data_IF_381366534830
#
_entry.id   IF_381366534830
#
_cell.length_a   1.000
_cell.length_b   1.000
_cell.length_c   1.000
_cell.angle_alpha   90.00
_cell.angle_beta   90.00
_cell.angle_gamma   90.00
#
_symmetry.space_group_name_H-M   'P 1'
#
loop_
_entity.id
_entity.type
_entity.pdbx_description
1 polymer ?
#
# COMPACT_ATOMS: atom_id res chain seq x y z
N UNK A 1 4.49 4.00 -33.32
CA UNK A 1 4.21 2.69 -32.99
C UNK A 1 3.71 2.33 -32.13
N UNK A 2 2.18 2.34 -31.91
CA UNK A 2 1.40 1.31 -30.82
C UNK A 2 1.57 -0.46 -30.89
N UNK A 3 2.82 -0.83 -29.52
CA UNK A 3 2.91 -2.11 -29.51
C UNK A 3 1.56 -2.73 -29.19
N UNK A 4 0.98 -3.23 -29.51
CA UNK A 4 -0.50 -4.04 -29.78
C UNK A 4 -0.67 -4.65 -28.06
N UNK A 5 -1.85 -4.19 -27.73
CA UNK A 5 -2.13 -4.53 -26.53
C UNK A 5 -2.86 -6.23 -26.99
N UNK A 6 -1.73 -7.02 -26.50
CA UNK A 6 -2.28 -8.26 -26.62
C UNK A 6 -3.56 -8.50 -25.32
N UNK A 7 -4.73 -8.85 -26.52
CA UNK A 7 -5.58 -9.21 -25.39
C UNK A 7 -5.73 -10.11 -24.13
N UNK A 8 -5.56 -9.43 -22.73
CA UNK A 8 -5.48 -10.57 -21.46
C UNK A 8 -6.24 -11.27 -21.69
N UNK A 9 -6.33 -12.59 -21.34
CA UNK A 9 -7.58 -13.82 -21.41
C UNK A 9 -8.13 -13.12 -20.48
N UNK A 10 -8.85 -14.21 -19.85
CA UNK A 10 -10.42 -14.31 -19.25
C UNK A 10 -9.40 -13.70 -17.27
N UNK A 11 -10.45 -12.94 -16.97
CA UNK A 11 -9.81 -12.51 -15.48
C UNK A 11 -9.94 -13.96 -14.85
N UNK A 12 -8.34 -14.31 -14.02
CA UNK A 12 -8.58 -15.51 -13.23
C UNK A 12 -9.40 -15.64 -12.06
N UNK A 13 -9.78 -16.78 -11.79
CA UNK A 13 -10.30 -17.08 -10.33
C UNK A 13 -9.47 -17.15 -9.43
N UNK A 14 -8.95 -16.73 -8.55
CA UNK A 14 -8.54 -16.50 -7.66
C UNK A 14 -9.51 -17.31 -6.02
N UNK A 15 -9.14 -18.25 -5.63
CA UNK A 15 -10.05 -17.78 -4.28
C UNK A 15 -9.45 -17.06 -3.23
N UNK A 16 -10.46 -16.46 -2.16
CA UNK A 16 -10.57 -15.74 -1.11
C UNK A 16 -9.54 -16.70 -0.07
N UNK A 17 -8.39 -16.04 1.00
CA UNK A 17 -8.42 -16.44 2.03
C UNK A 17 -9.12 -17.40 2.45
N UNK A 18 -8.00 -18.98 3.09
CA UNK A 18 -8.76 -19.64 3.97
C UNK A 18 -9.85 -19.14 4.95
N UNK A 19 -10.82 -19.91 5.49
CA UNK A 19 -11.57 -19.41 6.84
C UNK A 19 -11.11 -19.42 8.03
N UNK A 20 -9.80 -20.26 8.39
CA UNK A 20 -8.67 -20.30 9.46
C UNK A 20 -7.96 -18.73 9.37
N UNK A 21 -7.50 -18.38 8.27
CA UNK A 21 -6.82 -17.22 8.22
C UNK A 21 -7.59 -16.02 8.33
N UNK A 22 -9.14 -16.04 8.08
CA UNK A 22 -9.63 -14.90 8.41
C UNK A 22 -10.24 -14.99 9.80
N UNK A 23 -10.73 -15.70 10.79
CA UNK A 23 -10.75 -15.97 11.82
C UNK A 23 -10.29 -15.97 12.62
N UNK A 24 -9.11 -16.19 12.34
CA UNK A 24 -7.71 -15.84 13.32
C UNK A 24 -7.20 -14.38 12.73
N UNK A 25 -7.65 -13.66 12.05
CA UNK A 25 -7.28 -11.92 11.36
C UNK A 25 -7.30 -11.29 13.06
N UNK A 26 -8.00 -11.13 13.68
CA UNK A 26 -8.28 -9.96 14.31
C UNK A 26 -7.21 -10.56 15.88
N UNK A 27 -6.90 -11.90 16.10
CA UNK A 27 -5.86 -12.18 17.06
C UNK A 27 -4.14 -11.98 16.63
N UNK A 28 -4.43 -12.50 15.37
CA UNK A 28 -3.33 -11.96 14.58
C UNK A 28 -2.65 -10.64 14.78
N UNK A 29 -3.38 -9.67 14.54
CA UNK A 29 -3.56 -7.80 14.46
C UNK A 29 -3.09 -7.53 15.87
N UNK A 30 -3.61 -8.31 16.94
CA UNK A 30 -3.00 -8.17 18.25
C UNK A 30 -1.55 -8.55 18.58
N UNK A 31 -1.33 -9.71 17.98
CA UNK A 31 -0.17 -10.13 18.54
C UNK A 31 0.96 -9.28 17.86
N UNK A 32 0.55 -8.20 16.40
CA UNK A 32 1.37 -7.26 16.18
C UNK A 32 1.13 -6.23 16.81
N UNK A 33 0.34 -6.01 17.22
CA UNK A 33 -0.01 -4.72 18.35
C UNK A 33 1.29 -4.66 19.19
N UNK A 34 0.88 -5.85 20.09
CA UNK A 34 2.09 -5.94 21.53
C UNK A 34 3.55 -6.36 20.73
N UNK A 35 3.42 -7.05 19.32
CA UNK A 35 5.21 -6.91 19.01
C UNK A 35 5.38 -5.40 18.75
N UNK A 36 4.71 -4.73 18.21
CA UNK A 36 4.47 -2.89 17.67
C UNK A 36 5.08 -2.56 19.25
N UNK A 37 4.59 -2.50 20.55
CA UNK A 37 4.82 -1.86 21.22
C UNK A 37 5.90 -2.47 21.96
N UNK A 38 6.39 -3.40 22.33
CA UNK A 38 7.35 -4.00 22.73
C UNK A 38 8.83 -3.49 21.66
N UNK A 39 8.63 -3.16 20.82
CA UNK A 39 9.98 -3.19 19.93
C UNK A 39 10.08 -1.53 19.51
N UNK A 40 8.94 -1.02 19.88
CA UNK A 40 8.87 0.48 19.24
C UNK A 40 9.84 1.61 19.60
N UNK A 41 10.90 1.59 20.92
CA UNK A 41 12.14 1.77 20.88
C UNK A 41 13.49 1.76 20.16
N UNK A 42 13.63 0.55 19.91
CA UNK A 42 14.39 0.03 19.53
C UNK A 42 14.22 0.40 17.37
N UNK A 43 12.94 0.06 17.37
CA UNK A 43 12.74 0.43 16.03
C UNK A 43 13.24 1.49 15.55
N UNK A 44 12.80 2.50 16.90
CA UNK A 44 12.89 4.21 16.08
C UNK A 44 14.33 4.51 15.93
N UNK A 45 15.54 3.82 16.65
CA UNK A 45 16.73 3.78 16.59
C UNK A 45 17.31 3.24 15.19
N UNK A 46 16.80 1.95 14.55
CA UNK A 46 17.19 1.37 13.58
C UNK A 46 16.89 1.72 12.42
N UNK A 47 15.28 2.35 12.49
CA UNK A 47 15.24 3.24 11.05
C UNK A 47 15.61 4.09 10.67
N UNK A 48 15.92 4.13 9.47
CA UNK A 48 16.88 5.49 8.55
C UNK A 48 15.68 6.47 8.65
N UNK A 49 16.10 7.70 8.76
CA UNK A 49 15.62 8.83 9.21
C UNK A 49 15.33 9.38 7.94
N UNK A 50 14.28 10.75 8.57
CA UNK A 50 13.38 11.26 6.28
C UNK A 50 14.59 12.18 6.34
N UNK A 51 14.03 12.77 5.23
CA UNK A 51 14.17 13.51 4.50
C UNK A 51 14.01 15.12 4.52
N UNK A 52 12.93 15.21 5.51
CA UNK A 52 11.54 16.27 5.68
C UNK A 52 10.56 16.05 4.34
N UNK A 53 10.51 15.18 3.34
CA UNK A 53 9.86 15.46 2.23
C UNK A 53 8.13 14.87 2.72
N UNK A 54 7.40 15.08 2.02
CA UNK A 54 5.71 15.15 2.52
C UNK A 54 5.64 13.38 2.13
N UNK A 55 4.61 12.71 3.03
CA UNK A 55 4.23 11.99 3.00
C UNK A 55 2.94 11.64 2.89
N UNK A 56 1.61 11.44 2.22
CA UNK A 56 0.27 11.42 2.72
C UNK A 56 0.00 9.61 3.00
N UNK A 57 -0.81 9.34 3.71
CA UNK A 57 -1.09 8.13 4.29
C UNK A 57 -2.71 7.88 3.73
N UNK A 58 -2.83 6.71 2.89
CA UNK A 58 -4.20 6.48 2.62
C UNK A 58 -5.01 5.14 3.18
N UNK A 59 -5.74 5.37 4.08
CA UNK A 59 -6.46 4.16 4.62
C UNK A 59 -6.95 3.37 3.70
N UNK A 60 -7.28 2.17 4.26
CA UNK A 60 -8.22 1.04 3.56
C UNK A 60 -9.76 0.99 2.93
N UNK A 61 -10.43 0.31 2.69
CA UNK A 61 -11.58 0.09 2.80
C UNK A 61 -12.27 -0.34 4.28
N UNK A 62 -13.40 0.87 4.62
CA UNK A 62 -13.78 1.64 6.13
C UNK A 62 -13.00 1.69 7.07
N UNK A 63 -11.23 2.11 6.75
CA UNK A 63 -10.82 2.81 7.72
C UNK A 63 -10.77 4.39 7.67
N UNK A 64 -10.19 5.10 8.42
CA UNK A 64 -10.12 6.53 8.16
C UNK A 64 -8.30 6.98 8.79
N UNK A 65 -8.30 8.27 9.00
CA UNK A 65 -6.95 8.64 9.54
C UNK A 65 -6.58 8.29 10.56
N UNK A 66 -7.71 7.73 11.88
CA UNK A 66 -7.72 7.12 12.83
C UNK A 66 -6.53 5.69 12.70
N UNK A 67 -6.98 4.89 11.89
CA UNK A 67 -6.67 3.61 11.85
C UNK A 67 -4.78 3.45 11.71
N UNK A 68 -4.94 4.62 10.56
CA UNK A 68 -2.90 4.79 10.40
C UNK A 68 -2.12 5.63 11.01
N UNK A 69 -2.90 6.53 12.26
CA UNK A 69 -2.40 7.21 13.25
C UNK A 69 -1.34 6.74 13.92
N UNK A 70 -1.01 5.33 14.07
CA UNK A 70 0.14 4.84 14.67
C UNK A 70 1.58 4.77 13.84
N UNK A 71 1.56 4.77 12.63
CA UNK A 71 2.16 5.00 11.35
C UNK A 71 2.50 6.18 11.13
N UNK A 72 1.70 7.22 10.96
CA UNK A 72 1.70 8.20 10.75
C UNK A 72 2.75 9.32 12.03
N UNK A 73 2.24 9.06 13.24
CA UNK A 73 2.90 9.35 14.09
C UNK A 73 4.44 9.21 14.32
N UNK A 74 4.82 7.68 13.96
CA UNK A 74 6.44 7.08 13.55
C UNK A 74 6.54 7.57 12.61
N UNK A 75 6.14 7.98 11.32
CA UNK A 75 6.97 8.95 10.49
C UNK A 75 7.53 10.05 10.52
N UNK A 76 6.22 10.84 10.98
CA UNK A 76 6.53 12.28 11.68
C UNK A 76 7.90 12.52 12.56
N UNK A 77 8.23 11.41 13.69
CA UNK A 77 8.90 11.02 14.59
C UNK A 77 10.41 11.33 14.03
N UNK A 78 10.53 10.15 12.25
CA UNK A 78 11.53 10.06 11.66
C UNK A 78 11.67 11.58 10.65
N UNK A 79 11.18 12.61 10.69
CA UNK A 79 11.85 13.80 10.27
C UNK A 79 10.75 14.05 9.13
N UNK A 80 9.67 12.85 8.52
CA UNK A 80 8.65 13.32 7.23
C UNK A 80 7.81 14.10 7.54
N UNK A 81 7.35 14.96 6.53
CA UNK A 81 5.96 15.73 6.53
C UNK A 81 4.54 14.90 6.30
N UNK A 82 4.22 14.24 7.36
CA UNK A 82 3.19 13.48 7.32
C UNK A 82 1.83 14.21 7.35
N UNK A 83 1.06 13.56 6.55
CA UNK A 83 -0.29 13.87 6.13
C UNK A 83 -1.36 12.51 6.05
N UNK A 84 -2.58 12.65 6.85
CA UNK A 84 -3.36 11.81 6.24
C UNK A 84 -4.39 12.07 5.07
N UNK A 85 -5.32 11.13 4.77
CA UNK A 85 -6.04 11.21 3.25
C UNK A 85 -6.96 12.80 3.17
N UNK A 86 -7.74 13.11 4.74
CA UNK A 86 -8.68 14.17 5.20
C UNK A 86 -9.99 14.12 5.03
N UNK A 87 -10.57 12.56 4.69
CA UNK A 87 -12.06 12.43 4.07
C UNK A 87 -12.83 11.92 4.98
N UNK A 88 -12.21 11.06 6.22
CA UNK A 88 -13.19 10.47 7.18
C UNK A 88 -13.12 9.15 6.87
N UNK A 89 -13.97 8.29 6.13
CA UNK A 89 -14.24 7.10 6.16
C UNK A 89 -13.78 6.21 5.00
N UNK A 90 -13.31 5.64 4.47
CA UNK A 90 -13.04 4.94 3.26
C UNK A 90 -13.93 4.17 2.68
N UNK A 91 -14.67 4.80 1.63
CA UNK A 91 -16.10 3.77 1.25
C UNK A 91 -16.22 3.36 0.12
N UNK A 92 -15.03 3.64 -0.35
CA UNK A 92 -14.52 3.69 -2.08
C UNK A 92 -14.30 5.04 -2.98
N UNK A 93 -14.56 4.64 -4.52
CA UNK A 93 -14.10 6.11 -4.95
C UNK A 93 -15.31 6.68 -5.43
N UNK A 94 -16.65 6.35 -4.75
CA UNK A 94 -17.81 7.17 -4.66
C UNK A 94 -17.89 8.63 -4.47
N UNK A 95 -18.70 9.40 -4.86
CA UNK A 95 -19.20 10.55 -3.65
C UNK A 95 -17.78 11.32 -4.42
N UNK A 96 -17.62 11.93 -5.27
CA UNK A 96 -15.94 13.01 -5.94
C UNK A 96 -14.92 12.25 -4.78
N UNK A 97 -14.59 11.12 -4.49
CA UNK A 97 -13.82 11.30 -3.48
C UNK A 97 -12.17 11.01 -4.21
N UNK A 98 -12.01 10.51 -5.64
CA UNK A 98 -11.30 10.69 -6.52
C UNK A 98 -10.46 11.74 -6.69
N UNK A 99 -11.53 13.30 -6.79
CA UNK A 99 -11.40 14.12 -7.07
C UNK A 99 -10.87 14.93 -6.10
N UNK A 100 -11.14 15.10 -4.92
CA UNK A 100 -10.79 15.23 -3.66
C UNK A 100 -9.54 14.44 -3.60
N UNK A 101 -8.79 13.41 -3.68
CA UNK A 101 -7.53 13.08 -3.17
C UNK A 101 -6.78 13.91 -4.63
N UNK A 102 -6.97 14.19 -5.68
CA UNK A 102 -6.36 14.55 -6.67
C UNK A 102 -6.20 16.57 -6.09
N UNK A 103 -7.27 16.99 -5.93
CA UNK A 103 -6.93 18.25 -5.19
C UNK A 103 -6.37 18.33 -3.90
N UNK A 104 -6.23 17.04 -3.18
CA UNK A 104 -5.43 16.64 -1.67
C UNK A 104 -3.57 16.69 -2.41
N UNK A 105 -3.99 16.39 -3.54
CA UNK A 105 -2.06 15.82 -3.88
C UNK A 105 -1.69 17.33 -4.17
N UNK A 106 -2.60 18.02 -4.63
CA UNK A 106 -2.04 19.31 -5.31
C UNK A 106 -1.44 20.03 -4.11
N UNK A 107 -2.58 20.59 -3.34
CA UNK A 107 -1.92 20.75 -2.09
C UNK A 107 -1.17 20.60 -1.58
N UNK A 108 -0.79 19.19 -1.60
CA UNK A 108 0.59 19.33 -0.90
C UNK A 108 1.85 19.25 -1.30
N UNK A 109 1.65 19.16 -3.03
CA UNK A 109 3.14 19.67 -3.68
C UNK A 109 2.97 20.95 -3.56
N UNK A 110 1.96 21.70 -4.04
CA UNK A 110 2.08 23.24 -3.72
C UNK A 110 2.45 23.29 -2.02
N UNK A 111 1.99 22.78 -1.25
CA UNK A 111 2.91 23.56 0.05
C UNK A 111 3.86 23.05 0.77
N UNK A 112 4.76 21.82 0.04
CA UNK A 112 5.86 21.83 0.13
C UNK A 112 6.87 22.29 -1.08
N UNK A 113 6.42 22.04 -2.06
CA UNK A 113 7.43 22.74 -3.47
C UNK A 113 8.03 21.13 -3.58
N UNK A 114 7.79 19.89 -3.50
CA UNK A 114 8.19 18.74 -3.60
C UNK A 114 7.09 17.41 -4.08
N UNK A 115 7.53 16.45 -4.62
CA UNK A 115 6.31 15.26 -5.46
C UNK A 115 6.33 14.68 -3.77
N UNK A 116 5.02 13.93 -3.58
CA UNK A 116 4.72 13.81 -2.09
C UNK A 116 4.93 12.14 -2.49
N UNK A 117 5.55 11.16 -1.11
CA UNK A 117 5.37 9.74 -1.24
C UNK A 117 4.02 9.38 -0.67
N UNK A 118 3.57 8.30 -1.45
CA UNK A 118 2.53 7.66 -1.31
C UNK A 118 2.17 6.42 0.09
N UNK A 119 1.72 6.54 0.84
CA UNK A 119 1.66 5.30 1.21
C UNK A 119 0.09 4.59 1.87
N UNK A 120 -0.19 4.01 1.15
CA UNK A 120 -1.72 2.79 1.18
C UNK A 120 -2.24 1.65 1.71
N UNK A 121 -2.80 1.58 2.39
CA UNK A 121 -3.20 0.51 2.91
C UNK A 121 -4.36 -0.11 2.28
N UNK A 122 -4.35 -1.56 1.78
CA UNK A 122 -5.54 -2.21 1.33
C UNK A 122 -5.93 -1.33 -0.11
N UNK A 123 -7.51 -0.78 0.17
CA UNK A 123 -7.56 0.18 -0.79
C UNK A 123 -7.12 1.14 -1.00
N UNK A 124 -6.47 1.57 0.00
CA UNK A 124 -5.73 3.14 0.13
C UNK A 124 -4.15 2.94 -0.76
N UNK A 125 -4.15 1.96 -1.20
CA UNK A 125 -2.93 1.52 -2.20
C UNK A 125 -3.07 1.35 -3.63
N UNK A 126 -4.31 1.09 -3.42
CA UNK A 126 -5.07 0.98 -5.32
C UNK A 126 -5.23 2.69 -5.70
N UNK A 127 -5.97 3.36 -4.46
CA UNK A 127 -5.68 4.89 -4.79
C UNK A 127 -4.62 5.57 -5.22
N UNK A 128 -3.00 4.83 -4.27
CA UNK A 128 -2.56 5.84 -4.29
C UNK A 128 -1.63 5.45 -5.52
N UNK A 129 -1.80 3.88 -6.17
CA UNK A 129 -1.68 3.98 -7.67
C UNK A 129 -1.94 4.86 -8.83
N UNK A 130 -3.07 5.06 -8.53
CA UNK A 130 -3.97 5.62 -9.54
C UNK A 130 -3.28 7.07 -9.57
N UNK A 131 -3.41 7.69 -8.28
CA UNK A 131 -2.99 9.14 -8.69
C UNK A 131 -1.39 8.99 -8.81
N UNK A 132 -0.34 8.10 -8.45
CA UNK A 132 0.88 8.26 -9.38
C UNK A 132 0.59 7.87 -10.79
N UNK A 133 -0.71 7.14 -11.44
CA UNK A 133 -0.24 6.62 -12.87
C UNK A 133 -0.98 8.36 -13.62
N UNK A 134 -2.21 8.86 -12.65
CA UNK A 134 -2.42 10.57 -13.42
C UNK A 134 -1.20 11.29 -13.36
N UNK A 135 -0.43 11.86 -11.96
CA UNK A 135 0.38 12.32 -11.66
C UNK A 135 1.55 12.13 -11.29
N UNK A 136 2.17 11.58 -12.37
CA UNK A 136 3.85 10.65 -11.83
C UNK A 136 4.82 12.14 -11.60
N UNK A 137 4.61 13.14 -11.81
CA UNK A 137 5.34 14.15 -11.44
C UNK A 137 5.03 15.01 -9.99
N UNK A 138 3.71 14.43 -9.61
CA UNK A 138 3.78 15.06 -8.24
C UNK A 138 4.03 13.70 -7.50
N UNK A 139 3.77 12.63 -7.51
CA UNK A 139 4.32 11.59 -6.77
C UNK A 139 5.94 11.11 -7.03
N UNK A 140 6.69 11.07 -5.75
CA UNK A 140 7.96 10.80 -5.28
C UNK A 140 8.13 9.03 -5.73
N UNK A 141 7.30 8.39 -4.84
CA UNK A 141 7.07 6.73 -5.05
C UNK A 141 5.49 6.33 -4.09
N UNK A 142 5.44 5.03 -4.72
CA UNK A 142 4.24 4.46 -3.99
C UNK A 142 4.45 3.23 -2.86
N UNK A 143 3.87 2.93 -1.78
CA UNK A 143 4.09 2.05 -0.80
C UNK A 143 2.62 1.09 -0.61
N UNK A 144 2.67 0.00 -1.16
CA UNK A 144 1.23 -0.30 -1.44
C UNK A 144 1.41 -1.71 0.28
N UNK A 145 0.42 -1.50 0.76
CA UNK A 145 0.29 -2.27 2.13
C UNK A 145 -0.65 -3.78 1.91
N UNK A 146 -0.73 -4.85 1.65
CA UNK A 146 -1.56 -5.91 1.14
C UNK A 146 -2.87 -4.95 0.19
N UNK A 147 -2.37 -4.45 -0.75
CA UNK A 147 -3.23 -3.54 -1.87
C UNK A 147 -3.88 -4.73 -2.62
N UNK A 148 -5.03 -5.45 -3.09
CA UNK A 148 -4.90 -6.03 -4.47
C UNK A 148 -5.55 -5.59 -5.90
N UNK A 149 -4.00 -4.93 -6.14
CA UNK A 149 -4.29 -4.08 -7.28
C UNK A 149 -3.98 -5.62 -8.35
N UNK A 150 -3.74 -6.66 -8.20
CA UNK A 150 -3.21 -7.88 -8.93
C UNK A 150 -5.07 -8.27 -9.57
N UNK A 151 -5.00 -9.12 -11.10
CA UNK A 151 -6.16 -9.16 -11.60
C UNK A 151 -6.57 -10.58 -10.47
N UNK A 152 -7.90 -10.68 -10.88
CA UNK A 152 -8.64 -11.98 -10.19
C UNK A 152 -9.00 -11.16 -8.85
N UNK A 153 -9.19 -10.01 -8.14
CA UNK A 153 -8.77 -9.36 -6.95
C UNK A 153 -10.45 -9.49 -6.17
N UNK A 154 -11.11 -9.17 -7.12
CA UNK A 154 -12.70 -8.95 -6.56
C UNK A 154 -13.30 -10.55 -6.07
N UNK A 155 -12.63 -11.88 -6.68
CA UNK A 155 -13.01 -12.92 -6.41
C UNK A 155 -11.93 -13.64 -4.87
N UNK A 156 -11.04 -13.04 -4.72
CA UNK A 156 -9.74 -13.01 -4.05
C UNK A 156 -10.10 -11.92 -2.68
N UNK A 157 -10.97 -11.58 -2.21
CA UNK A 157 -11.25 -10.89 -1.27
C UNK A 157 -12.49 -10.70 -0.77
N UNK A 158 -12.21 -10.80 0.51
CA UNK A 158 -13.51 -11.44 1.76
C UNK A 158 -14.57 -10.00 1.74
N UNK A 159 -13.91 -8.78 1.60
CA UNK A 159 -15.01 -7.58 1.01
C UNK A 159 -15.50 -7.69 0.27
N UNK A 160 -15.22 -8.30 -0.57
CA UNK A 160 -15.60 -7.40 -2.57
C UNK A 160 -16.94 -7.93 -2.36
N UNK A 161 -18.36 -8.14 -2.12
CA UNK A 161 -19.29 -8.28 -2.11
C UNK A 161 -19.94 -6.93 -1.10
N UNK A 162 -19.56 -6.51 -0.25
CA UNK A 162 -19.49 -5.31 0.57
C UNK A 162 -19.08 -4.11 -0.21
N UNK A 163 -18.24 -4.01 -0.71
CA UNK A 163 -17.39 -3.34 -1.38
C UNK A 163 -18.18 -2.90 -2.91
N UNK A 164 -18.73 -4.06 -3.77
CA UNK A 164 -19.17 -3.95 -5.07
C UNK A 164 -20.91 -3.47 -4.57
N UNK A 165 -21.59 -4.13 -3.70
CA UNK A 165 -22.61 -3.13 -3.35
C UNK A 165 -23.55 -1.82 -2.91
N UNK A 166 -21.68 -1.13 -2.34
CA UNK A 166 -21.26 0.41 -2.08
C UNK A 166 -21.04 1.10 -3.03
N UNK A 167 -20.11 0.24 -4.15
CA UNK A 167 -19.35 0.68 -5.70
C UNK A 167 -19.84 -0.08 -6.55
N UNK A 168 -21.49 0.38 -7.56
CA UNK A 168 -21.65 -0.46 -8.44
C UNK A 168 -20.65 -0.41 -9.46
N UNK A 169 -20.03 -0.94 -10.31
CA UNK A 169 -18.91 -1.76 -11.35
C UNK A 169 -19.17 -0.63 -12.16
N UNK A 170 -20.66 0.10 -12.71
CA UNK A 170 -20.80 0.96 -13.69
C UNK A 170 -20.25 2.41 -13.42
N UNK A 171 -20.34 2.68 -12.21
CA UNK A 171 -19.71 3.64 -11.27
C UNK A 171 -18.37 3.81 -10.84
N UNK A 172 -17.68 3.13 -11.40
CA UNK A 172 -16.11 3.00 -10.92
C UNK A 172 -15.25 3.70 -11.69
N UNK A 173 -14.96 4.64 -11.19
CA UNK A 173 -14.15 5.98 -12.40
C UNK A 173 -12.79 5.43 -12.25
N UNK A 174 -12.33 4.32 -12.01
CA UNK A 174 -10.83 3.68 -12.40
C UNK A 174 -10.96 2.62 -13.25
N UNK A 175 -9.51 2.69 -14.40
CA UNK A 175 -9.92 1.62 -15.30
C UNK A 175 -8.95 0.60 -14.29
N UNK A 176 -9.79 -0.54 -14.23
CA UNK A 176 -10.06 -2.26 -14.02
C UNK A 176 -8.86 -2.46 -14.99
N UNK A 177 -8.47 -2.55 -15.72
CA UNK A 177 -7.88 -3.02 -17.04
C UNK A 177 -5.70 -2.59 -16.62
N UNK A 178 -5.97 -1.46 -16.19
CA UNK A 178 -4.64 -1.32 -15.96
C UNK A 178 -4.52 -0.91 -14.65
N UNK A 179 -4.72 -1.45 -13.74
CA UNK A 179 -4.55 -1.11 -12.19
C UNK A 179 -3.69 -2.62 -11.89
N UNK A 180 -3.41 -3.64 -12.28
CA UNK A 180 -2.23 -4.58 -12.58
C UNK A 180 -0.88 -4.43 -13.18
N UNK A 181 -1.16 -2.92 -13.81
CA UNK A 181 -0.04 -2.45 -14.28
C UNK A 181 1.32 -1.42 -13.24
N UNK A 182 1.91 -1.49 -13.25
CA UNK A 182 2.96 -0.52 -12.29
C UNK A 182 2.65 1.31 -12.80
N UNK A 183 2.44 1.78 -11.81
CA UNK A 183 2.82 3.20 -12.43
C UNK A 183 3.88 3.52 -12.83
N UNK A 184 4.24 4.71 -13.40
CA UNK A 184 5.81 4.59 -13.55
C UNK A 184 6.25 5.68 -13.14
N UNK A 185 6.01 5.36 -11.69
CA UNK A 185 7.13 5.87 -10.11
C UNK A 185 7.65 4.68 -9.68
N UNK A 186 8.79 5.01 -8.90
CA UNK A 186 9.30 3.40 -7.81
C UNK A 186 7.90 3.10 -6.72
N UNK A 187 7.56 1.99 -7.09
CA UNK A 187 6.54 1.15 -6.54
C UNK A 187 7.22 -0.25 -5.55
N UNK A 188 6.62 0.06 -4.29
CA UNK A 188 7.08 -1.50 -3.41
C UNK A 188 5.76 -1.82 -3.07
N UNK A 189 5.38 -2.92 -3.40
CA UNK A 189 3.95 -3.75 -2.69
C UNK A 189 4.62 -4.45 -1.08
N UNK A 190 4.35 -4.54 -0.58
CA UNK A 190 4.29 -5.08 1.14
C UNK A 190 2.81 -6.04 1.22
N UNK A 191 3.82 -7.38 1.26
CA UNK A 191 2.11 -8.28 1.46
C UNK A 191 2.61 -9.66 2.38
N UNK A 192 2.10 -10.14 2.27
CA UNK A 192 1.57 -11.49 3.71
C UNK A 192 0.83 -12.15 2.93
N UNK A 193 1.63 -13.77 2.90
CA UNK A 193 1.01 -15.09 2.66
C UNK A 193 0.03 -15.16 4.19
N UNK A 194 0.17 -14.68 5.03
CA UNK A 194 -1.01 -14.99 6.04
C UNK A 194 -2.22 -13.61 6.09
N UNK A 195 -2.13 -12.99 4.75
CA UNK A 195 -2.88 -12.19 5.20
C UNK A 195 -4.62 -12.79 5.17
N UNK A 196 -5.63 -12.65 5.87
CA UNK A 196 -6.87 -13.10 5.47
C UNK A 196 -8.46 -12.29 5.56
N UNK A 197 -8.18 -11.19 4.84
CA UNK A 197 -8.85 -10.72 3.78
C UNK A 197 -8.89 -10.44 2.43
N UNK A 198 -7.63 -10.59 2.16
CA UNK A 198 -7.49 -10.63 0.52
C UNK A 198 -5.90 -11.64 0.55
N UNK A 199 -5.93 -12.25 -0.74
CA UNK A 199 -5.08 -13.45 -1.27
C UNK A 199 -4.37 -12.85 -1.61
N UNK A 200 -2.92 -12.97 -1.17
CA UNK A 200 -1.99 -12.08 -1.46
C UNK A 200 -1.52 -12.76 -3.07
N UNK A 201 -1.74 -12.87 -3.78
CA UNK A 201 -1.58 -13.14 -5.19
C UNK A 201 -1.59 -12.33 -5.99
N UNK A 202 -3.28 -11.32 -5.42
CA UNK A 202 -3.35 -10.29 -5.82
C UNK A 202 -2.60 -8.87 -5.73
N UNK A 203 -1.68 -8.87 -5.02
CA UNK A 203 -1.23 -7.87 -3.84
C UNK A 203 0.60 -7.89 -4.30
N UNK A 204 0.74 -8.64 -5.92
CA UNK A 204 2.58 -8.23 -6.06
C UNK A 204 1.94 -8.18 -7.60
N UNK A 205 3.26 -7.58 -8.10
CA UNK A 205 3.40 -7.42 -9.39
C UNK A 205 3.58 -8.16 -10.29
N UNK A 206 2.57 -8.49 -11.41
CA UNK A 206 2.79 -9.65 -12.20
C UNK A 206 3.55 -9.73 -13.19
N UNK A 207 4.16 -8.37 -13.26
CA UNK A 207 5.55 -7.90 -14.27
C UNK A 207 6.82 -7.68 -13.61
N UNK A 208 8.11 -7.76 -13.77
CA UNK A 208 8.84 -7.58 -13.57
C UNK A 208 9.21 -6.04 -14.26
N UNK A 209 9.36 -4.77 -13.67
CA UNK A 209 10.05 -3.67 -13.96
C UNK A 209 10.74 -2.92 -12.72
N UNK A 210 11.83 -2.42 -13.61
CA UNK A 210 12.66 -1.68 -12.87
C UNK A 210 12.27 -0.86 -11.87
N UNK A 211 11.49 -0.23 -11.68
CA UNK A 211 11.67 0.55 -10.85
C UNK A 211 10.28 -0.05 -9.56
N UNK A 212 9.88 -1.46 -9.41
CA UNK A 212 9.07 -2.26 -8.51
C UNK A 212 9.40 -3.71 -7.96
N UNK A 213 9.08 -3.64 -7.21
CA UNK A 213 9.34 -4.52 -6.20
C UNK A 213 8.24 -5.52 -4.93
N UNK A 214 8.24 -6.57 -5.06
CA UNK A 214 7.30 -7.22 -3.59
C UNK A 214 7.88 -7.49 -2.73
N UNK A 215 7.77 -7.28 -1.33
CA UNK A 215 8.42 -7.40 -0.15
C UNK A 215 7.45 -8.43 0.81
N UNK A 216 7.54 -9.81 1.13
CA UNK A 216 6.87 -10.42 2.18
C UNK A 216 7.49 -10.16 2.91
N UNK A 217 6.18 -10.12 3.81
CA UNK A 217 6.35 -10.06 5.54
C UNK A 217 5.57 -11.16 6.09
N UNK A 218 5.56 -11.67 7.83
CA UNK A 218 4.39 -12.17 8.04
C UNK A 218 3.74 -11.06 9.01
N UNK A 219 2.76 -11.39 8.93
CA UNK A 219 1.40 -10.65 9.20
C UNK A 219 -0.19 -10.55 8.72
N UNK A 220 -0.74 -10.46 9.22
CA UNK A 220 -2.30 -10.01 9.18
C UNK A 220 -2.90 -9.10 8.02
N UNK A 221 -3.77 -8.73 7.90
CA UNK A 221 -4.13 -7.57 6.91
C UNK A 221 -4.54 -6.42 7.84
N UNK A 222 -5.36 -6.55 8.70
CA UNK A 222 -5.87 -5.71 9.88
C UNK A 222 -4.61 -5.17 10.36
N UNK A 223 -3.49 -5.81 10.53
CA UNK A 223 -2.51 -5.57 11.54
C UNK A 223 -1.00 -5.03 10.73
N UNK A 224 -1.15 -5.05 9.41
CA UNK A 224 -0.25 -4.47 8.42
C UNK A 224 0.39 -2.88 9.13
N UNK A 225 -0.46 -2.44 9.28
CA UNK A 225 -0.18 -0.58 9.54
C UNK A 225 -0.14 -0.41 11.34
N UNK A 226 -0.05 -1.85 11.96
CA UNK A 226 0.69 -2.18 13.65
C UNK A 226 1.68 -2.91 13.29
N UNK A 227 2.26 -3.32 12.47
CA UNK A 227 3.22 -4.47 12.30
C UNK A 227 4.87 -3.78 12.16
N UNK A 228 5.96 -4.02 13.39
CA UNK A 228 6.68 -3.38 13.38
C UNK A 228 7.83 -3.97 12.25
N UNK A 229 7.82 -4.83 11.48
CA UNK A 229 8.62 -5.19 10.39
C UNK A 229 8.08 -4.27 9.07
N UNK A 230 6.89 -3.96 9.00
CA UNK A 230 6.27 -3.14 7.78
C UNK A 230 6.63 -1.71 8.15
N UNK A 231 6.84 -1.36 9.21
CA UNK A 231 7.37 0.41 9.58
C UNK A 231 8.69 0.28 9.09
N UNK A 232 9.38 -0.62 9.61
CA UNK A 232 10.57 -0.34 9.11
C UNK A 232 10.90 -0.60 7.54
N UNK A 233 10.13 -1.42 6.83
CA UNK A 233 10.61 -1.01 5.20
C UNK A 233 9.77 -0.13 4.72
N UNK A 234 8.59 0.39 5.42
CA UNK A 234 8.27 2.01 4.71
C UNK A 234 9.02 2.57 5.22
N UNK A 235 9.53 2.98 6.18
CA UNK A 235 10.84 4.37 6.52
C UNK A 235 12.22 3.94 5.68
N UNK A 236 12.30 2.78 5.45
CA UNK A 236 13.56 2.21 4.38
C UNK A 236 13.60 2.89 2.74
N UNK A 237 12.08 2.43 2.89
CA UNK A 237 11.99 2.74 1.15
C UNK A 237 11.76 3.98 0.71
N UNK A 238 10.84 4.80 1.84
CA UNK A 238 11.26 6.47 2.52
C UNK A 238 12.31 6.87 1.75
N UNK A 239 13.43 6.81 2.82
CA UNK A 239 14.61 6.90 2.91
C UNK A 239 15.76 6.64 1.60
N UNK A 240 14.80 6.11 0.49
CA UNK A 240 15.67 5.94 -0.58
C UNK A 240 15.08 7.04 -1.73
N UNK A 241 15.95 7.95 -2.13
CA UNK A 241 15.69 9.21 -2.64
C UNK A 241 14.98 8.76 -4.37
N UNK A 242 14.10 8.83 -4.77
CA UNK A 242 13.48 8.47 -6.24
C UNK A 242 14.26 8.45 -7.16
N UNK A 243 15.84 8.96 -7.26
CA UNK A 243 16.18 8.99 -8.62
C UNK A 243 17.28 8.05 -8.12
N UNK A 244 17.58 7.51 -6.97
CA UNK A 244 18.44 6.42 -6.71
C UNK A 244 17.92 5.26 -6.09
N UNK A 245 16.51 5.08 -6.61
CA UNK A 245 15.82 4.08 -6.29
C UNK A 245 16.68 2.44 -6.46
N UNK A 246 16.35 1.96 -5.50
CA UNK A 246 16.95 0.11 -5.54
C UNK A 246 16.10 -0.54 -5.08
N UNK A 247 16.36 -1.85 -5.41
CA UNK A 247 15.33 -2.78 -4.80
C UNK A 247 15.98 -2.97 -3.23
N UNK A 248 14.94 -3.25 -2.70
CA UNK A 248 15.33 -3.73 -1.14
C UNK A 248 16.07 -4.75 -1.51
N UNK A 249 17.34 -4.98 -0.19
CA UNK A 249 17.98 -5.61 -0.67
C UNK A 249 18.14 -6.44 1.33
N UNK A 250 17.86 -7.58 1.22
CA UNK A 250 18.30 -8.64 2.71
C UNK A 250 19.52 -8.39 3.07
N UNK A 251 19.84 -7.68 3.84
CA UNK A 251 21.01 -7.73 4.98
C UNK A 251 20.68 -8.87 6.27
N UNK A 252 21.78 -9.30 7.04
CA UNK A 252 22.20 -10.03 8.05
C UNK A 252 20.78 -10.28 8.61
N UNK A 253 20.29 -9.81 9.62
CA UNK A 253 19.08 -10.52 10.71
C UNK A 253 17.71 -10.28 9.49
N UNK A 254 17.52 -9.46 8.58
CA UNK A 254 16.81 -8.81 7.77
C UNK A 254 16.16 -10.46 6.74
N UNK A 255 17.07 -11.16 6.42
CA UNK A 255 16.70 -12.70 5.68
C UNK A 255 15.99 -13.32 6.47
N UNK A 256 15.67 -13.13 7.65
CA UNK A 256 14.89 -14.09 9.07
C UNK A 256 13.26 -13.53 8.81
N UNK A 257 13.33 -12.20 8.35
CA UNK A 257 12.70 -11.56 9.24
C UNK A 257 11.64 -11.17 7.82
N UNK A 258 12.12 -11.19 6.73
CA UNK A 258 11.61 -10.96 5.52
C UNK A 258 11.55 -12.12 4.25
N UNK A 259 10.63 -13.31 4.31
CA UNK A 259 10.79 -14.20 3.96
C UNK A 259 10.99 -14.73 2.35
N UNK A 260 10.97 -13.21 1.64
CA UNK A 260 10.67 -13.31 0.22
C UNK A 260 10.86 -11.43 -0.26
N UNK A 261 11.71 -11.30 -1.23
CA UNK A 261 11.75 -10.31 -2.32
C UNK A 261 11.37 -10.66 -3.51
N UNK A 262 10.40 -10.19 -4.47
CA UNK A 262 10.48 -10.26 -5.44
C UNK A 262 10.49 -8.96 -6.41
N UNK A 263 11.12 -8.76 -7.80
CA UNK A 263 11.21 -8.11 -8.48
C UNK A 263 9.75 -7.50 -9.31
#
# INVERSE_FOLDING_TARGET
MTESARALGPEPRIPPPSALLALTEGHRALVEIISLNLSRRRLHRIAPPGDGHPVMVLPGFLGDDGYNAALRRFLTRLDYAVHGWGMGRNLGPRDGVLEKLRDRLHDLVDRHGAPVSLVGHSLGGIFARELAREFPEQVRQVISLGSPFGRGRMSASIPARLFSALNPPEELPVDQDLLHHPPPVPTTAIYSRGDGIVHWRTTLHEQAHPQTQSIRVYGSHCGMTLNPLIWFLVAERLAVPAAEWRPFERGGWQKLLYPGVHP
#
